data_IF_667820935499
#
_entry.id   IF_667820935499
#
_cell.length_a   1.000
_cell.length_b   1.000
_cell.length_c   1.000
_cell.angle_alpha   90.00
_cell.angle_beta   90.00
_cell.angle_gamma   90.00
#
_symmetry.space_group_name_H-M   'P 1'
#
loop_
_entity.id
_entity.type
_entity.pdbx_description
1 polymer ?
#
# COMPACT_ATOMS: atom_id res chain seq x y z
N UNK A 1 14.10 -0.31 8.42
CA UNK A 1 13.21 1.13 9.18
C UNK A 1 12.27 1.78 8.83
N UNK A 2 11.30 1.66 10.14
CA UNK A 2 10.09 2.22 9.87
C UNK A 2 9.81 3.83 9.49
N UNK A 3 9.49 3.75 8.29
CA UNK A 3 9.21 5.29 8.20
C UNK A 3 8.13 5.54 8.53
N UNK A 4 8.10 7.46 9.32
CA UNK A 4 7.58 8.06 9.55
C UNK A 4 6.61 8.84 8.98
N UNK A 5 5.36 8.64 9.54
CA UNK A 5 4.22 9.60 8.52
C UNK A 5 4.44 11.15 8.72
N UNK A 6 5.06 11.69 9.51
CA UNK A 6 5.49 12.98 9.97
C UNK A 6 6.47 13.57 9.38
N UNK A 7 7.56 12.99 9.20
CA UNK A 7 8.73 13.26 8.34
C UNK A 7 8.69 12.71 7.17
N UNK A 8 7.36 12.20 6.48
CA UNK A 8 7.13 11.64 4.96
C UNK A 8 6.52 13.19 4.79
N UNK A 9 5.15 13.82 5.96
CA UNK A 9 4.84 14.64 5.31
C UNK A 9 5.40 16.14 5.36
N UNK A 10 7.07 15.83 6.30
CA UNK A 10 7.73 16.97 6.26
C UNK A 10 8.42 17.10 4.92
N UNK A 11 8.96 16.07 4.54
CA UNK A 11 9.72 16.47 3.26
C UNK A 11 8.63 16.34 2.06
N UNK A 12 7.21 15.87 2.28
CA UNK A 12 6.71 15.92 0.82
C UNK A 12 6.31 17.44 0.77
N UNK A 13 6.16 18.55 1.94
CA UNK A 13 5.88 19.60 2.29
C UNK A 13 6.75 20.59 1.45
N UNK A 14 7.98 19.87 1.92
CA UNK A 14 9.40 20.86 1.38
C UNK A 14 9.68 20.80 -0.24
N UNK A 15 9.42 19.04 -1.00
CA UNK A 15 10.37 18.40 -1.47
C UNK A 15 8.96 17.59 -2.79
N UNK A 16 7.92 17.44 -2.04
CA UNK A 16 7.01 16.80 -3.21
C UNK A 16 5.64 16.99 -2.95
N UNK A 17 4.42 16.29 -3.09
CA UNK A 17 3.13 16.21 -2.53
C UNK A 17 2.28 15.58 -1.99
N UNK A 18 1.87 16.36 -0.96
CA UNK A 18 0.99 15.33 -0.18
C UNK A 18 -0.40 14.91 -0.59
N UNK A 19 -1.07 13.87 -0.76
CA UNK A 19 -1.61 13.60 -1.70
C UNK A 19 -2.58 12.53 -0.77
N UNK A 20 -3.00 12.98 0.73
CA UNK A 20 -4.25 12.57 1.30
C UNK A 20 -4.29 13.93 2.47
N UNK A 21 -5.64 13.73 3.08
CA UNK A 21 -6.14 14.66 4.10
C UNK A 21 -5.84 14.02 5.23
N UNK A 22 -6.11 14.91 6.35
CA UNK A 22 -5.79 14.71 7.73
C UNK A 22 -6.66 13.16 8.26
N UNK A 23 -7.88 13.46 7.65
CA UNK A 23 -9.29 12.17 7.82
C UNK A 23 -8.46 10.82 7.44
N UNK A 24 -8.01 10.97 6.07
CA UNK A 24 -7.87 9.91 5.68
C UNK A 24 -6.74 8.69 6.04
N UNK A 25 -5.98 9.24 7.01
CA UNK A 25 -4.68 8.20 7.85
C UNK A 25 -5.20 8.29 9.20
N UNK A 26 -5.39 6.91 9.81
CA UNK A 26 -5.61 6.74 11.13
C UNK A 26 -4.37 6.35 11.72
N UNK A 27 -4.04 6.68 12.79
CA UNK A 27 -2.81 5.86 13.32
C UNK A 27 -3.38 4.52 14.75
N UNK A 28 -2.57 3.19 14.24
CA UNK A 28 -3.40 2.19 15.07
C UNK A 28 -1.95 1.61 15.50
N UNK A 29 -1.84 0.80 16.42
CA UNK A 29 -1.01 0.02 17.64
C UNK A 29 0.15 -0.93 16.74
N UNK A 30 -0.55 -0.80 15.07
CA UNK A 30 0.30 -1.79 14.38
C UNK A 30 0.99 -1.05 13.48
N UNK A 31 0.77 0.29 13.16
CA UNK A 31 1.28 1.20 12.20
C UNK A 31 0.19 2.31 11.87
N UNK A 32 -0.17 2.69 10.56
CA UNK A 32 -1.06 3.28 10.14
C UNK A 32 -2.31 2.23 9.46
N UNK A 33 -3.19 3.25 8.72
CA UNK A 33 -4.60 2.67 8.30
C UNK A 33 -4.74 3.98 6.94
N UNK A 34 -4.74 3.27 6.19
CA UNK A 34 -5.48 4.36 4.79
C UNK A 34 -6.92 3.92 4.78
N UNK A 35 -8.08 5.17 5.56
CA UNK A 35 -9.45 5.18 5.01
C UNK A 35 -9.93 4.37 3.69
N UNK A 36 -8.92 5.33 3.00
CA UNK A 36 -9.17 4.71 1.28
C UNK A 36 -9.13 4.23 0.40
N UNK A 37 -8.57 2.90 1.51
CA UNK A 37 -8.18 1.70 0.67
C UNK A 37 -9.08 0.79 0.91
N UNK A 38 -9.68 0.60 -0.38
CA UNK A 38 -10.71 -0.60 -1.06
C UNK A 38 -10.66 -1.69 -1.38
N UNK A 39 -11.12 -2.45 -1.33
CA UNK A 39 -11.19 -3.73 -2.05
C UNK A 39 -12.13 -4.24 -2.95
N UNK A 40 -11.26 -4.37 -4.33
CA UNK A 40 -11.76 -4.07 -5.92
C UNK A 40 -12.57 -6.00 -5.90
N UNK A 41 -13.96 -5.93 -5.63
CA UNK A 41 -14.81 -7.04 -5.74
C UNK A 41 -14.45 -8.35 -6.81
N UNK A 42 -13.80 -7.70 -7.82
CA UNK A 42 -13.70 -8.76 -8.76
C UNK A 42 -12.38 -8.66 -8.78
N UNK A 43 -11.10 -8.72 -8.36
CA UNK A 43 -10.28 -9.06 -8.54
C UNK A 43 -9.75 -9.48 -7.00
N UNK A 44 -10.73 -9.10 -6.08
CA UNK A 44 -10.00 -9.24 -4.87
C UNK A 44 -8.52 -8.58 -4.14
N UNK A 45 -7.84 -7.83 -5.31
CA UNK A 45 -7.05 -6.72 -4.24
C UNK A 45 -7.17 -5.19 -4.19
N UNK A 46 -6.69 -5.40 -2.70
CA UNK A 46 -6.22 -3.63 -2.45
C UNK A 46 -6.44 -2.45 -3.62
N UNK A 47 -7.22 -1.48 -4.00
CA UNK A 47 -6.89 -0.66 -4.42
C UNK A 47 -6.31 0.32 -3.45
N UNK A 48 -5.41 1.16 -3.23
CA UNK A 48 -4.54 2.09 -2.33
C UNK A 48 -4.10 3.06 -3.08
N UNK A 49 -4.38 4.16 -2.07
CA UNK A 49 -3.90 5.67 -3.02
C UNK A 49 -2.53 6.23 -2.01
N UNK A 50 -1.90 6.50 -3.19
CA UNK A 50 -0.78 7.30 -2.54
C UNK A 50 -1.25 8.63 -1.12
N UNK A 51 -0.04 8.61 -0.31
CA UNK A 51 -0.11 9.55 0.93
C UNK A 51 0.89 10.52 -0.01
N UNK A 52 1.77 10.14 0.03
CA UNK A 52 2.78 11.32 -0.95
C UNK A 52 3.24 11.11 -2.06
N UNK A 53 4.08 11.95 -3.06
CA UNK A 53 4.94 11.81 -3.75
C UNK A 53 5.72 12.44 -3.87
N UNK A 54 7.09 11.74 -3.78
CA UNK A 54 8.55 12.74 -3.63
C UNK A 54 9.26 12.03 -4.16
N UNK A 55 10.83 12.87 -4.87
CA UNK A 55 11.71 12.37 -5.65
C UNK A 55 11.47 11.08 -6.70
N UNK A 56 10.27 10.79 -7.47
CA UNK A 56 9.59 10.17 -8.54
C UNK A 56 9.27 8.91 -7.60
N UNK A 57 8.69 8.97 -6.34
CA UNK A 57 8.34 7.43 -5.84
C UNK A 57 7.47 7.86 -5.13
N UNK A 58 5.92 7.21 -5.56
CA UNK A 58 4.81 7.20 -4.71
C UNK A 58 5.10 6.22 -3.36
N UNK A 59 4.53 7.16 -2.17
CA UNK A 59 4.36 6.94 -0.56
C UNK A 59 3.36 6.38 -0.85
N UNK A 60 2.93 5.22 -0.08
CA UNK A 60 1.62 4.37 0.62
C UNK A 60 1.82 3.80 1.78
N UNK A 61 0.68 3.31 2.08
CA UNK A 61 0.10 2.55 3.20
C UNK A 61 -0.02 0.98 2.65
N UNK A 62 0.58 0.13 3.31
CA UNK A 62 0.32 -1.26 3.04
C UNK A 62 -0.83 -1.90 3.96
N UNK A 63 -1.94 -1.96 3.51
CA UNK A 63 -3.08 -2.65 3.95
C UNK A 63 -2.84 -3.74 4.78
N UNK A 64 -1.96 -4.56 4.66
CA UNK A 64 -1.62 -5.44 5.48
C UNK A 64 -0.79 -5.64 6.53
N UNK A 65 0.49 -4.84 6.47
CA UNK A 65 1.33 -4.16 7.63
C UNK A 65 1.26 -3.22 7.95
N UNK A 66 0.49 -2.09 7.99
CA UNK A 66 0.23 -0.58 8.45
C UNK A 66 1.63 -0.11 8.00
N UNK A 67 2.78 -0.40 6.94
CA UNK A 67 3.67 0.21 7.17
C UNK A 67 3.33 1.22 5.87
N UNK A 68 5.04 2.10 6.12
CA UNK A 68 4.30 3.17 4.79
C UNK A 68 5.54 2.33 3.87
N UNK A 69 5.56 2.23 2.27
CA UNK A 69 6.26 1.41 1.70
C UNK A 69 6.34 2.98 0.14
N UNK A 70 7.31 2.71 -0.52
CA UNK A 70 7.62 3.53 -1.39
C UNK A 70 7.77 2.31 -3.16
N UNK A 71 7.38 3.20 -3.67
CA UNK A 71 7.85 2.78 -4.99
C UNK A 71 8.13 3.41 -6.09
N UNK A 72 8.67 3.44 -6.86
CA UNK A 72 9.64 4.46 -8.23
C UNK A 72 7.64 4.24 -9.14
N UNK A 73 7.78 5.25 -9.66
CA UNK A 73 6.64 6.03 -10.32
C UNK A 73 7.26 4.87 -11.87
N UNK A 74 7.56 4.56 -12.60
CA UNK A 74 8.36 3.52 -13.47
C UNK A 74 7.91 2.26 -13.04
N UNK A 75 7.41 1.99 -12.08
CA UNK A 75 7.08 0.36 -11.91
C UNK A 75 5.56 0.17 -11.78
N UNK A 76 5.06 1.89 -11.38
CA UNK A 76 3.69 1.78 -11.50
C UNK A 76 2.26 2.24 -13.07
N UNK A 77 1.50 1.61 -13.31
CA UNK A 77 0.76 1.51 -14.36
C UNK A 77 -0.08 1.75 -13.95
N UNK A 78 -1.29 2.21 -14.65
CA UNK A 78 -2.77 2.45 -14.02
C UNK A 78 -3.51 1.02 -13.98
N UNK A 79 -4.54 1.12 -13.01
CA UNK A 79 -4.92 -0.91 -12.80
C UNK A 79 -4.08 -1.58 -12.73
N UNK A 80 -2.67 -1.88 -12.97
CA UNK A 80 -2.09 -2.75 -12.88
C UNK A 80 -1.69 -3.09 -11.72
N UNK A 81 -1.76 -4.66 -11.03
CA UNK A 81 -1.01 -4.64 -9.97
C UNK A 81 0.50 -4.85 -9.49
N UNK A 82 0.55 -4.10 -8.33
CA UNK A 82 2.37 -4.01 -8.51
C UNK A 82 2.53 -4.93 -6.67
N UNK A 83 3.37 -5.43 -6.34
CA UNK A 83 4.01 -6.36 -5.18
C UNK A 83 3.85 -5.23 -4.26
N UNK A 84 3.58 -5.59 -3.09
CA UNK A 84 3.66 -4.56 -2.26
C UNK A 84 4.87 -4.70 -1.14
N UNK A 85 5.31 -3.55 -0.43
CA UNK A 85 7.33 -3.76 -0.20
C UNK A 85 7.05 -4.47 0.65
N UNK A 86 6.64 -5.22 1.63
CA UNK A 86 6.44 -5.91 2.69
C UNK A 86 7.07 -7.20 1.95
N UNK A 87 6.77 -7.89 0.97
CA UNK A 87 6.53 -8.41 0.33
C UNK A 87 7.94 -9.26 0.15
N UNK A 88 8.52 -10.36 0.18
CA UNK A 88 10.30 -11.01 -0.30
C UNK A 88 10.22 -11.25 -1.39
N UNK A 89 11.34 -10.43 -2.06
CA UNK A 89 11.69 -10.61 -3.75
C UNK A 89 11.08 -11.95 -4.16
N UNK A 90 11.18 -12.85 -3.75
CA UNK A 90 11.27 -14.26 -4.36
C UNK A 90 9.78 -14.93 -3.95
N UNK A 91 8.93 -14.00 -3.28
CA UNK A 91 7.59 -15.12 -2.42
C UNK A 91 7.18 -15.02 -3.92
N UNK A 92 6.77 -16.17 -3.98
CA UNK A 92 5.26 -15.93 -4.90
C UNK A 92 3.91 -15.56 -4.22
N UNK A 93 3.95 -15.69 -2.71
CA UNK A 93 3.27 -14.53 -2.45
C UNK A 93 1.83 -14.70 -2.46
N UNK A 94 1.28 -15.55 -1.56
CA UNK A 94 0.06 -16.17 -1.59
C UNK A 94 -0.16 -16.27 -0.44
N UNK A 95 -1.67 -16.13 0.54
CA UNK A 95 -1.82 -16.58 1.90
C UNK A 95 -2.67 -17.83 1.69
N UNK A 96 -2.18 -18.88 2.37
CA UNK A 96 -3.09 -20.14 2.59
C UNK A 96 -4.12 -19.71 3.07
N UNK A 97 -5.63 -20.01 3.08
CA UNK A 97 -6.40 -19.50 4.03
C UNK A 97 -7.63 -20.88 3.82
N UNK A 98 -8.16 -21.42 4.40
CA UNK A 98 -9.43 -22.24 4.11
C UNK A 98 -10.65 -21.46 4.44
N UNK A 99 -11.52 -22.04 3.90
CA UNK A 99 -12.58 -21.19 3.12
C UNK A 99 -13.78 -22.10 2.81
N UNK A 100 -14.40 -22.50 3.84
CA UNK A 100 -15.83 -23.17 3.36
C UNK A 100 -15.18 -24.58 3.91
N UNK A 101 -14.21 -25.14 4.09
CA UNK A 101 -13.73 -26.58 4.07
C UNK A 101 -12.79 -26.56 3.10
N UNK A 102 -12.74 -25.58 2.39
CA UNK A 102 -11.47 -25.70 1.08
C UNK A 102 -10.24 -25.08 1.04
N UNK A 103 -9.19 -25.57 0.85
CA UNK A 103 -7.84 -24.78 0.97
C UNK A 103 -7.95 -24.09 -0.20
N UNK A 104 -7.70 -22.62 -0.56
CA UNK A 104 -7.72 -21.41 -1.11
C UNK A 104 -6.70 -20.86 -1.08
N UNK A 105 -5.91 -20.42 -1.86
CA UNK A 105 -4.05 -19.55 -2.16
C UNK A 105 -4.77 -18.25 -2.65
N UNK A 106 -5.01 -17.55 -1.98
CA UNK A 106 -5.32 -15.79 -2.02
C UNK A 106 -3.71 -15.18 -2.99
N UNK A 107 -4.23 -14.46 -3.72
CA UNK A 107 -2.66 -13.67 -4.12
C UNK A 107 -2.87 -12.35 -2.85
N UNK A 108 -2.67 -12.58 -1.87
CA UNK A 108 -2.75 -11.12 -1.16
C UNK A 108 -1.48 -10.48 -1.58
N UNK A 109 -0.65 -10.55 -1.98
CA UNK A 109 0.36 -9.80 -2.27
C UNK A 109 0.64 -8.55 -2.90
N UNK A 110 -0.96 -8.76 -3.74
CA UNK A 110 -0.68 -7.55 -5.09
C UNK A 110 -1.70 -6.76 -4.52
N UNK A 111 -1.33 -4.83 -4.84
CA UNK A 111 -2.01 -4.07 -4.60
C UNK A 111 -2.25 -3.07 -5.88
N UNK A 112 -3.40 -2.68 -5.73
CA UNK A 112 -3.43 -2.08 -7.20
C UNK A 112 -2.90 0.07 -6.95
N UNK A 113 -2.21 0.67 -7.19
CA UNK A 113 -1.74 1.84 -6.56
C UNK A 113 -2.94 2.73 -7.71
N UNK A 114 -4.10 3.49 -6.96
CA UNK A 114 -4.45 4.23 -7.67
C UNK A 114 -4.17 6.08 -7.56
N UNK A 115 -3.59 6.77 -8.40
CA UNK A 115 -2.41 7.93 -8.34
C UNK A 115 -3.05 8.63 -9.56
#
# INVERSE_FOLDING_TARGET
>A
MKRDLKDLVRRAKEYGKIMFNDDDVLVAEAGYIDKRTVIDKSTGFHIVKPVTFEDGYYNYICPECGEIHSIHKTKVSRNKPIKKGCCKARSHSNRSCWINGKHIKIKTSKIILDY
#
